data_IF_015828576600
#
_entry.id   IF_015828576600
#
_cell.length_a   1.000
_cell.length_b   1.000
_cell.length_c   1.000
_cell.angle_alpha   90.00
_cell.angle_beta   90.00
_cell.angle_gamma   90.00
#
_symmetry.space_group_name_H-M   'P 1'
#
loop_
_entity.id
_entity.type
_entity.pdbx_description
1 polymer ?
#
# COMPACT_ATOMS: atom_id res chain seq x y z
N UNK A 1 -25.77 -9.78 -15.95
CA UNK A 1 -24.64 -8.61 -16.07
C UNK A 1 -23.42 -9.03 -16.45
N UNK A 2 -22.42 -10.29 -16.92
CA UNK A 2 -21.20 -10.67 -17.76
C UNK A 2 -21.81 -10.47 -19.47
N UNK A 3 -23.14 -10.65 -19.60
CA UNK A 3 -23.79 -10.69 -20.85
C UNK A 3 -23.66 -9.50 -21.44
N UNK A 4 -23.83 -8.50 -20.97
CA UNK A 4 -24.42 -7.48 -21.70
C UNK A 4 -22.82 -6.62 -21.87
N UNK A 5 -22.49 -6.23 -23.10
CA UNK A 5 -22.10 -5.41 -23.40
C UNK A 5 -21.54 -4.15 -23.22
N UNK A 6 -22.17 -3.55 -22.64
CA UNK A 6 -22.32 -1.89 -22.25
C UNK A 6 -21.68 -2.19 -20.94
N UNK A 7 -21.97 -3.49 -20.09
CA UNK A 7 -21.85 -3.55 -18.12
C UNK A 7 -20.16 -3.51 -18.29
N UNK A 8 -19.84 -4.21 -19.22
CA UNK A 8 -18.31 -4.98 -18.89
C UNK A 8 -17.39 -3.93 -18.56
N UNK A 9 -17.17 -2.83 -18.92
CA UNK A 9 -16.48 -1.56 -18.53
C UNK A 9 -17.54 -0.72 -17.79
N UNK A 10 -18.30 -1.38 -16.87
CA UNK A 10 -19.02 -0.25 -15.85
C UNK A 10 -18.27 0.13 -14.10
N UNK A 11 -18.67 0.59 -13.23
CA UNK A 11 -18.27 0.72 -11.93
C UNK A 11 -18.97 -0.30 -11.38
N UNK A 12 -19.97 -0.78 -11.83
CA UNK A 12 -20.40 -2.43 -10.88
C UNK A 12 -19.34 -3.40 -11.44
N UNK A 13 -18.90 -2.96 -12.35
CA UNK A 13 -17.77 -4.45 -12.74
C UNK A 13 -17.00 -4.57 -12.05
N UNK A 14 -16.82 -2.86 -12.21
CA UNK A 14 -15.13 -2.82 -11.50
C UNK A 14 -15.32 -3.21 -9.83
N UNK A 15 -16.32 -2.94 -9.23
CA UNK A 15 -16.74 -3.15 -7.70
C UNK A 15 -17.12 -4.25 -7.51
N UNK A 16 -17.49 -5.12 -8.59
CA UNK A 16 -18.00 -6.71 -8.65
C UNK A 16 -16.19 -7.51 -8.44
N UNK A 17 -15.44 -6.58 -9.23
CA UNK A 17 -13.72 -7.20 -9.64
C UNK A 17 -13.01 -7.25 -8.33
N UNK A 18 -13.53 -5.98 -7.80
CA UNK A 18 -12.47 -5.99 -6.69
C UNK A 18 -12.78 -6.74 -5.39
N UNK A 19 -14.53 -6.72 -5.42
CA UNK A 19 -15.05 -7.18 -4.01
C UNK A 19 -14.46 -8.89 -4.06
N UNK A 20 -14.45 -9.23 -5.32
CA UNK A 20 -13.84 -11.16 -5.61
C UNK A 20 -12.58 -10.83 -5.02
N UNK A 21 -11.70 -10.18 -5.64
CA UNK A 21 -10.31 -9.91 -5.53
C UNK A 21 -9.91 -9.88 -3.59
N UNK A 22 -10.71 -9.16 -3.08
CA UNK A 22 -10.66 -8.91 -1.21
C UNK A 22 -11.23 -10.44 -0.75
N UNK A 23 -12.73 -10.88 -1.50
CA UNK A 23 -12.39 -12.27 -1.15
C UNK A 23 -11.81 -13.64 -1.37
N UNK A 24 -11.08 -12.90 -2.36
CA UNK A 24 -9.87 -14.16 -2.44
C UNK A 24 -8.94 -13.77 -1.62
N UNK A 25 -8.25 -13.10 -1.68
CA UNK A 25 -7.35 -12.93 -0.57
C UNK A 25 -7.79 -13.14 1.06
N UNK A 26 -9.07 -12.94 1.31
CA UNK A 26 -9.46 -13.16 3.02
C UNK A 26 -9.85 -14.79 3.01
N UNK A 27 -10.69 -15.52 1.88
CA UNK A 27 -10.95 -16.74 2.03
C UNK A 27 -10.14 -17.75 1.53
N UNK A 28 -9.12 -17.49 0.49
CA UNK A 28 -8.21 -18.80 -0.11
C UNK A 28 -6.51 -17.62 -0.16
N UNK A 29 -6.32 -16.82 0.33
CA UNK A 29 -4.66 -16.09 0.19
C UNK A 29 -4.41 -16.11 -0.87
N UNK A 30 -2.69 -16.02 -1.11
CA UNK A 30 -2.23 -15.71 -1.90
C UNK A 30 -2.09 -16.99 -3.07
N UNK A 31 -2.51 -18.39 -2.58
CA UNK A 31 -2.60 -19.07 -3.46
C UNK A 31 -3.13 -19.15 -4.90
N UNK A 32 -4.11 -18.23 -4.83
CA UNK A 32 -5.07 -18.21 -6.24
C UNK A 32 -4.20 -16.87 -6.82
N UNK A 33 -3.56 -16.68 -7.75
CA UNK A 33 -3.14 -15.50 -8.42
C UNK A 33 -4.29 -14.17 -8.90
N UNK A 34 -4.38 -13.32 -7.67
CA UNK A 34 -5.48 -12.22 -8.40
C UNK A 34 -5.23 -11.58 -9.58
N UNK A 35 -3.81 -11.93 -10.57
CA UNK A 35 -3.31 -11.32 -11.50
C UNK A 35 -4.36 -11.12 -12.55
N UNK A 36 -5.33 -11.73 -12.85
CA UNK A 36 -6.02 -11.95 -13.72
C UNK A 36 -7.48 -10.94 -13.39
N UNK A 37 -7.99 -10.81 -12.29
CA UNK A 37 -8.87 -9.90 -11.88
C UNK A 37 -8.31 -8.39 -11.83
N UNK A 38 -7.06 -8.79 -11.15
CA UNK A 38 -6.08 -6.90 -11.50
C UNK A 38 -6.28 -6.64 -12.85
N UNK A 39 -5.86 -7.39 -13.30
CA UNK A 39 -5.28 -6.84 -14.67
C UNK A 39 -6.86 -6.16 -15.57
N UNK A 40 -7.89 -6.77 -15.49
CA UNK A 40 -9.54 -6.71 -15.41
C UNK A 40 -9.83 -5.44 -15.18
N UNK A 41 -8.98 -5.38 -13.77
CA UNK A 41 -9.73 -3.74 -12.85
C UNK A 41 -8.50 -2.73 -13.47
N UNK A 42 -7.36 -3.12 -14.03
CA UNK A 42 -6.84 -1.89 -14.43
C UNK A 42 -7.11 -1.48 -16.01
N UNK A 43 -7.83 -2.64 -16.96
CA UNK A 43 -8.23 -1.98 -18.11
C UNK A 43 -9.46 -1.45 -17.75
N UNK A 44 -10.73 -1.69 -16.95
CA UNK A 44 -11.36 -1.00 -16.65
C UNK A 44 -11.12 1.17 -16.26
N UNK A 45 -10.09 0.53 -15.65
CA UNK A 45 -9.84 2.12 -15.05
C UNK A 45 -8.98 2.90 -15.92
N UNK A 46 -7.89 2.25 -16.66
CA UNK A 46 -7.44 2.73 -18.06
C UNK A 46 -8.30 3.18 -19.10
N UNK A 47 -9.31 2.74 -19.12
CA UNK A 47 -10.95 3.19 -19.92
C UNK A 47 -11.67 4.21 -19.50
N UNK A 48 -11.95 4.37 -17.96
CA UNK A 48 -12.11 5.05 -17.39
C UNK A 48 -11.64 6.60 -17.68
N UNK A 49 -10.30 6.62 -17.33
CA UNK A 49 -9.18 7.55 -17.59
C UNK A 49 -9.15 8.00 -18.58
N UNK A 50 -9.05 7.52 -19.30
CA UNK A 50 -9.07 7.93 -20.99
C UNK A 50 -10.28 8.77 -21.62
N UNK A 51 -10.95 7.69 -21.43
CA UNK A 51 -12.71 7.97 -22.19
C UNK A 51 -13.28 9.29 -20.77
N UNK A 52 -12.43 9.64 -20.00
CA UNK A 52 -12.95 11.05 -19.67
C UNK A 52 -14.06 10.34 -18.67
N UNK A 53 -14.44 9.42 -18.11
CA UNK A 53 -16.03 8.95 -17.31
C UNK A 53 -15.76 8.77 -15.91
N UNK A 54 -14.23 8.41 -15.38
CA UNK A 54 -13.64 8.57 -14.14
C UNK A 54 -14.37 9.24 -13.00
N UNK A 55 -15.29 10.61 -13.37
CA UNK A 55 -15.99 10.92 -12.41
C UNK A 55 -16.74 10.17 -12.25
N UNK A 56 -17.67 9.25 -13.24
CA UNK A 56 -18.73 8.41 -12.79
C UNK A 56 -17.98 7.48 -11.31
N UNK A 57 -16.70 6.94 -11.32
CA UNK A 57 -16.93 6.29 -10.03
C UNK A 57 -17.08 6.97 -8.71
N UNK A 58 -18.00 6.78 -8.13
CA UNK A 58 -17.34 7.18 -6.58
C UNK A 58 -16.30 6.86 -6.19
N UNK A 59 -16.15 8.34 -5.86
CA UNK A 59 -14.47 8.73 -5.44
C UNK A 59 -13.79 7.28 -4.20
N UNK A 60 -14.79 7.18 -3.16
CA UNK A 60 -14.49 6.06 -1.81
C UNK A 60 -14.24 4.42 -2.91
N UNK A 61 -14.75 4.45 -4.05
CA UNK A 61 -14.14 3.24 -5.03
C UNK A 61 -12.80 3.20 -5.31
N UNK A 62 -12.05 4.34 -5.83
CA UNK A 62 -10.81 5.12 -6.64
C UNK A 62 -9.95 4.95 -5.17
N UNK A 63 -10.38 5.46 -3.87
CA UNK A 63 -9.59 5.08 -2.58
C UNK A 63 -9.72 3.70 -2.37
N UNK A 64 -9.89 2.58 -2.75
CA UNK A 64 -10.14 1.90 -2.49
C UNK A 64 -9.22 0.44 -2.97
N UNK A 65 -9.78 1.09 -4.60
CA UNK A 65 -8.77 0.06 -5.92
C UNK A 65 -7.46 0.94 -5.86
N UNK A 66 -6.84 2.61 -5.70
CA UNK A 66 -5.37 2.68 -6.51
C UNK A 66 -4.74 2.21 -5.17
N UNK A 67 -4.83 1.99 -3.71
CA UNK A 67 -4.02 1.54 -3.15
C UNK A 67 -3.36 0.13 -2.99
N UNK A 68 -4.31 -1.33 -3.48
CA UNK A 68 -4.10 -2.62 -3.42
C UNK A 68 -3.68 -2.27 -5.53
N UNK A 69 -4.12 -1.89 -6.21
CA UNK A 69 -3.15 -1.77 -7.09
C UNK A 69 -1.91 -1.35 -7.23
N UNK A 70 -1.62 -0.59 -6.67
CA UNK A 70 -0.26 -0.15 -6.89
C UNK A 70 0.64 -0.69 -6.02
N UNK A 71 0.30 -1.34 -4.55
CA UNK A 71 0.82 -2.04 -3.73
C UNK A 71 1.17 -3.41 -4.30
N UNK A 72 0.14 -3.89 -5.47
CA UNK A 72 0.59 -5.31 -6.28
C UNK A 72 1.80 -5.17 -6.95
N UNK A 73 1.34 -3.99 -8.03
CA UNK A 73 2.52 -3.21 -8.80
C UNK A 73 3.86 -3.35 -7.90
N UNK A 74 3.82 -2.72 -7.06
CA UNK A 74 4.96 -2.56 -5.93
C UNK A 74 6.29 -3.83 -6.04
N UNK A 75 6.04 -5.17 -6.31
CA UNK A 75 6.67 -6.22 -6.36
C UNK A 75 5.81 -7.56 -7.26
N UNK A 76 4.75 -7.43 -7.99
CA UNK A 76 4.64 -8.02 -9.12
C UNK A 76 4.80 -7.75 -10.38
N UNK A 77 6.45 -7.89 -10.87
CA UNK A 77 7.03 -7.43 -12.09
C UNK A 77 5.59 -7.82 -13.87
N UNK A 78 4.75 -8.90 -13.57
CA UNK A 78 4.00 -8.85 -14.59
C UNK A 78 3.16 -7.96 -14.63
N UNK A 79 3.17 -6.46 -13.56
CA UNK A 79 1.74 -5.86 -13.27
C UNK A 79 2.95 -4.36 -13.32
N UNK A 80 3.18 -3.71 -14.71
CA UNK A 80 3.93 -2.66 -15.49
C UNK A 80 2.72 -1.62 -14.72
N UNK A 81 3.14 -0.61 -14.03
CA UNK A 81 2.45 0.83 -14.06
C UNK A 81 2.84 0.94 -15.98
N UNK A 82 1.78 1.85 -16.56
CA UNK A 82 1.77 3.08 -17.97
C UNK A 82 1.76 4.31 -17.17
N UNK A 83 2.31 4.61 -18.22
CA UNK A 83 1.89 6.80 -17.90
C UNK A 83 1.08 6.87 -17.77
N UNK A 84 -0.21 6.55 -18.18
CA UNK A 84 -1.82 7.06 -17.64
C UNK A 84 -2.15 6.79 -15.79
N UNK A 85 -1.34 5.90 -15.73
CA UNK A 85 -1.33 5.60 -14.07
C UNK A 85 -0.78 6.50 -13.20
N UNK A 86 0.16 7.15 -13.87
CA UNK A 86 1.33 7.80 -12.91
C UNK A 86 -0.02 9.18 -12.98
N UNK A 87 -0.34 9.70 -14.01
CA UNK A 87 -0.81 11.01 -14.34
C UNK A 87 -2.49 10.75 -13.69
N UNK A 88 -2.96 9.37 -13.15
CA UNK A 88 -4.12 9.03 -12.75
C UNK A 88 -4.01 9.53 -11.30
N UNK A 89 -2.28 8.61 -10.35
CA UNK A 89 -2.29 9.21 -8.95
C UNK A 89 -1.89 10.51 -9.01
N UNK A 90 -1.68 11.22 -9.67
CA UNK A 90 -0.73 12.62 -9.78
C UNK A 90 -2.13 13.65 -9.94
N UNK A 91 -3.61 13.15 -10.53
CA UNK A 91 -4.47 13.77 -10.53
C UNK A 91 -5.64 13.56 -9.51
N UNK A 92 -5.59 12.32 -8.42
CA UNK A 92 -5.84 12.16 -7.21
C UNK A 92 -5.29 12.68 -6.31
N UNK A 93 -3.99 13.01 -6.74
CA UNK A 93 -3.65 13.96 -5.75
C UNK A 93 -3.95 15.21 -5.35
N UNK A 94 -4.12 15.94 -7.22
CA UNK A 94 -4.22 17.26 -7.09
C UNK A 94 -5.71 17.99 -6.97
N UNK A 95 -6.36 16.85 -7.00
CA UNK A 95 -7.97 17.37 -7.16
C UNK A 95 -8.86 17.27 -5.65
N UNK A 96 -8.00 18.89 -5.15
CA UNK A 96 -8.13 19.43 -4.08
C UNK A 96 -9.79 20.30 -4.34
N UNK A 97 -10.74 20.16 -4.82
CA UNK A 97 -12.06 21.03 -4.48
C UNK A 97 -12.73 19.94 -4.64
N UNK A 98 -12.70 18.79 -3.89
CA UNK A 98 -14.61 18.41 -3.32
C UNK A 98 -14.40 16.93 -2.83
N UNK A 99 -13.40 16.64 -1.91
CA UNK A 99 -12.89 15.52 -1.48
C UNK A 99 -12.48 14.67 -2.22
N UNK A 100 -11.07 14.15 -2.38
CA UNK A 100 -10.33 13.00 -2.48
C UNK A 100 -9.35 13.14 -1.55
N UNK A 101 -8.74 12.18 -0.61
CA UNK A 101 -7.96 11.78 0.26
C UNK A 101 -7.99 9.92 -0.03
N UNK A 102 -7.14 9.58 -0.87
CA UNK A 102 -7.13 8.14 -1.46
C UNK A 102 -5.38 8.38 -0.52
N UNK A 103 -4.96 8.27 0.42
CA UNK A 103 -4.00 8.28 0.68
C UNK A 103 -2.94 9.31 0.75
N UNK A 104 -1.71 9.39 1.36
CA UNK A 104 -0.82 10.84 1.23
C UNK A 104 -0.21 10.23 -0.82
N UNK A 105 -0.62 11.12 -1.30
CA UNK A 105 0.60 11.17 -3.05
C UNK A 105 1.45 10.81 -2.71
N UNK A 106 2.56 10.85 -1.68
CA UNK A 106 3.88 10.90 -1.61
C UNK A 106 3.90 9.12 -1.26
N UNK A 107 3.52 8.45 -0.51
CA UNK A 107 3.31 6.95 -0.44
C UNK A 107 2.71 6.37 -1.36
N UNK A 108 2.24 6.43 -2.11
CA UNK A 108 1.39 5.94 -3.25
C UNK A 108 2.42 6.26 -4.28
N UNK A 109 3.17 7.30 -4.37
CA UNK A 109 3.99 7.75 -5.68
C UNK A 109 4.97 6.97 -5.49
N UNK A 110 5.65 6.44 -4.05
CA UNK A 110 6.85 5.42 -3.76
C UNK A 110 6.33 4.60 -3.75
N UNK A 111 5.04 4.01 -3.68
CA UNK A 111 5.13 2.52 -4.26
C UNK A 111 4.42 2.02 -5.76
N UNK A 112 4.10 3.30 -6.28
CA UNK A 112 3.71 2.83 -7.96
C UNK A 112 5.62 3.73 -8.61
N UNK A 113 6.21 4.11 -8.20
CA UNK A 113 7.65 4.21 -8.77
C UNK A 113 8.81 2.71 -8.28
N UNK A 114 8.33 1.93 -7.15
CA UNK A 114 8.95 0.77 -7.02
C UNK A 114 9.26 -0.44 -8.06
N UNK A 115 8.45 -0.68 -9.34
CA UNK A 115 9.01 -1.77 -10.23
C UNK A 115 10.35 -0.51 -10.68
N UNK A 116 10.27 0.59 -10.75
CA UNK A 116 11.82 1.96 -11.37
C UNK A 116 12.64 1.35 -10.80
N UNK A 117 12.74 1.59 -9.47
CA UNK A 117 13.05 1.56 -8.31
C UNK A 117 14.15 0.66 -8.39
N UNK A 118 13.00 -0.61 -8.35
CA UNK A 118 14.31 -1.97 -8.46
C UNK A 118 14.19 -2.52 -9.78
N UNK A 119 14.18 -2.46 -10.54
CA UNK A 119 14.78 -2.15 -12.13
C UNK A 119 16.51 -1.81 -11.72
N UNK A 120 16.86 -0.46 -11.39
CA UNK A 120 17.58 0.18 -11.59
C UNK A 120 18.27 1.62 -10.53
N UNK A 121 18.12 0.42 -8.86
CA UNK A 121 17.86 1.58 -8.17
C UNK A 121 19.22 2.59 -7.76
N UNK A 122 20.54 1.90 -8.52
CA UNK A 122 21.89 2.83 -8.53
C UNK A 122 21.27 3.92 -9.62
N UNK A 123 20.63 4.40 -10.57
CA UNK A 123 20.29 5.30 -11.39
C UNK A 123 19.32 6.16 -10.56
N UNK A 124 18.25 5.48 -10.13
CA UNK A 124 17.37 6.50 -9.09
C UNK A 124 17.97 6.67 -8.28
N UNK A 125 19.02 6.40 -7.48
CA UNK A 125 19.60 6.92 -5.89
C UNK A 125 19.17 7.59 -5.35
N UNK A 126 19.16 8.96 -6.14
CA UNK A 126 18.69 10.73 -6.21
C UNK A 126 16.98 10.55 -5.67
N UNK A 127 16.77 10.35 -6.40
CA UNK A 127 14.67 10.23 -6.42
C UNK A 127 14.17 9.08 -4.93
N UNK A 128 15.08 7.83 -4.76
CA UNK A 128 14.91 6.82 -3.84
C UNK A 128 15.01 7.77 -2.49
N UNK A 129 16.34 8.18 -2.51
CA UNK A 129 16.96 9.16 -0.93
C UNK A 129 15.84 10.45 -0.85
N UNK A 130 15.45 11.00 -1.84
CA UNK A 130 14.00 12.19 -1.66
C UNK A 130 12.83 11.16 -1.59
N UNK A 131 12.51 10.35 -2.03
CA UNK A 131 11.59 9.69 -1.31
C UNK A 131 11.21 8.98 -0.37
N UNK A 132 12.34 8.66 0.37
CA UNK A 132 12.94 8.27 1.57
C UNK A 132 12.72 9.20 2.53
N UNK A 133 13.43 10.17 2.51
CA UNK A 133 13.37 11.73 3.76
C UNK A 133 11.53 11.93 3.06
N UNK A 134 10.76 12.09 2.47
CA UNK A 134 9.38 12.40 2.43
C UNK A 134 8.67 11.49 3.26
N UNK A 135 8.89 9.94 2.98
CA UNK A 135 8.16 9.11 3.78
C UNK A 135 7.90 9.13 5.18
N UNK A 136 9.90 9.55 5.74
CA UNK A 136 10.45 9.63 6.92
C UNK A 136 9.81 10.94 7.58
N UNK A 137 9.73 12.57 6.82
CA UNK A 137 8.70 13.21 7.19
C UNK A 137 6.84 12.97 7.48
N UNK A 138 6.47 12.28 6.71
CA UNK A 138 5.51 11.94 6.86
C UNK A 138 4.73 10.91 7.79
N UNK A 139 5.68 9.93 8.02
CA UNK A 139 5.85 9.33 9.46
C UNK A 139 5.52 9.86 10.71
N UNK A 140 6.69 10.65 10.66
CA UNK A 140 7.11 11.78 11.91
C UNK A 140 5.99 12.48 12.64
N UNK A 141 4.64 12.78 11.50
CA UNK A 141 3.93 13.51 11.81
C UNK A 141 2.87 12.31 12.59
N UNK A 142 2.78 11.29 12.31
CA UNK A 142 2.08 10.11 13.47
C UNK A 142 2.85 10.43 14.89
N UNK A 143 3.97 10.02 14.80
CA UNK A 143 4.36 10.25 16.20
C UNK A 143 3.91 11.43 16.73
N UNK A 144 3.05 11.49 17.35
CA UNK A 144 2.77 12.50 18.44
C UNK A 144 3.73 12.42 19.58
N UNK A 145 4.10 13.77 20.12
CA UNK A 145 5.04 14.38 20.99
C UNK A 145 5.04 13.43 22.04
N UNK A 146 6.29 12.96 22.98
CA UNK A 146 5.80 12.19 24.46
C UNK A 146 5.24 13.47 25.05
N UNK A 147 3.81 13.36 25.35
CA UNK A 147 3.58 13.93 26.64
C UNK A 147 2.80 13.00 27.80
N UNK A 148 3.89 12.57 28.48
CA UNK A 148 3.48 11.01 28.88
C UNK A 148 1.91 10.79 29.11
N UNK A 149 1.92 9.56 29.41
CA UNK A 149 0.55 8.60 29.71
C UNK A 149 -0.21 8.08 28.54
N UNK A 150 -0.18 6.79 28.20
CA UNK A 150 -0.66 6.01 27.74
C UNK A 150 -1.40 6.06 26.34
N UNK A 151 -0.97 5.32 25.20
CA UNK A 151 -1.24 5.06 24.17
C UNK A 151 -1.37 6.16 23.13
N UNK A 152 -0.99 5.76 21.66
CA UNK A 152 -0.80 7.10 20.93
C UNK A 152 -2.26 7.13 20.13
N UNK A 153 -3.10 7.46 21.28
CA UNK A 153 -4.51 8.68 20.45
C UNK A 153 -4.00 9.40 19.61
N UNK A 154 -4.37 9.37 18.32
CA UNK A 154 -3.71 9.82 17.10
C UNK A 154 -5.07 10.63 16.39
N UNK A 155 -4.72 12.24 16.79
CA UNK A 155 -5.38 12.95 16.26
C UNK A 155 -6.16 13.06 15.22
N UNK A 156 -7.72 12.41 14.98
CA UNK A 156 -8.31 12.24 13.88
C UNK A 156 -8.56 13.25 13.05
N UNK A 157 -8.44 14.66 13.15
CA UNK A 157 -8.83 16.14 12.37
C UNK A 157 -8.39 16.67 11.54
N UNK A 158 -7.99 15.24 10.51
CA UNK A 158 -7.90 16.00 9.03
C UNK A 158 -7.97 14.79 8.15
N UNK A 159 -8.47 13.60 8.48
CA UNK A 159 -8.89 12.53 7.63
C UNK A 159 -10.14 11.81 7.74
N UNK A 160 -11.39 13.00 7.61
CA UNK A 160 -12.45 12.65 8.14
C UNK A 160 -13.42 13.72 7.96
N UNK A 161 -13.82 14.64 7.11
CA UNK A 161 -14.90 15.71 6.70
C UNK A 161 -16.04 15.23 6.02
N UNK A 162 -15.95 13.65 6.27
CA UNK A 162 -17.41 13.15 5.55
C UNK A 162 -18.47 12.82 6.50
N UNK A 163 -18.48 12.80 7.51
CA UNK A 163 -19.11 12.21 8.64
C UNK A 163 -19.03 12.72 9.58
N UNK A 164 -19.98 13.99 9.60
CA UNK A 164 -19.41 15.07 11.10
C UNK A 164 -20.95 15.00 12.09
N UNK A 165 -21.94 14.12 11.74
CA UNK A 165 -23.43 14.02 12.62
C UNK A 165 -23.91 12.43 12.83
N UNK A 166 -22.77 12.08 13.19
CA UNK A 166 -22.98 10.88 13.96
C UNK A 166 -22.40 10.68 15.48
N UNK A 167 -22.94 9.62 16.50
CA UNK A 167 -22.42 10.07 18.00
C UNK A 167 -21.27 8.93 17.90
N UNK A 168 -20.24 9.73 18.91
CA UNK A 168 -19.22 9.18 19.37
C UNK A 168 -19.24 7.56 20.13
N UNK A 169 -20.12 7.49 20.14
CA UNK A 169 -20.08 5.72 21.03
C UNK A 169 -20.91 4.43 20.67
N UNK A 170 -20.69 4.71 18.79
CA UNK A 170 -21.27 3.55 17.86
C UNK A 170 -20.21 2.70 18.10
N UNK A 171 -20.53 1.14 18.43
CA UNK A 171 -19.96 0.29 18.30
C UNK A 171 -19.14 -0.04 17.17
N UNK A 172 -19.91 0.24 16.00
CA UNK A 172 -19.34 0.25 14.63
C UNK A 172 -18.27 1.45 14.40
N UNK A 173 -18.65 2.66 14.79
CA UNK A 173 -17.36 4.33 14.53
C UNK A 173 -16.24 4.33 14.99
N UNK A 174 -16.21 3.39 16.21
CA UNK A 174 -14.43 3.41 17.10
C UNK A 174 -13.84 2.62 16.51
N UNK A 175 -14.29 1.42 15.65
CA UNK A 175 -13.42 0.40 14.60
C UNK A 175 -13.06 1.22 13.85
N UNK A 176 -13.72 1.48 13.04
CA UNK A 176 -13.60 2.73 12.00
C UNK A 176 -12.97 3.71 11.65
N UNK A 177 -12.52 4.67 12.75
CA UNK A 177 -11.82 6.02 12.68
C UNK A 177 -10.66 5.21 13.26
N UNK A 178 -10.27 4.47 14.43
CA UNK A 178 -9.14 3.64 14.62
C UNK A 178 -8.17 2.94 13.29
N UNK A 179 -9.10 2.42 12.47
CA UNK A 179 -8.66 1.70 11.24
C UNK A 179 -8.73 3.08 9.78
N UNK A 180 -8.80 3.89 9.86
CA UNK A 180 -8.45 5.15 9.63
C UNK A 180 -7.34 5.89 9.38
N UNK A 181 -7.04 5.55 10.57
CA UNK A 181 -5.58 5.88 10.78
C UNK A 181 -4.81 5.01 11.05
N UNK A 182 -4.63 3.71 11.03
CA UNK A 182 -4.19 2.51 11.55
C UNK A 182 -3.91 1.92 9.83
N UNK A 183 -4.35 1.84 9.16
CA UNK A 183 -3.89 1.66 7.59
C UNK A 183 -3.16 2.63 6.67
N UNK A 184 -3.63 4.09 7.21
CA UNK A 184 -2.52 4.53 6.37
C UNK A 184 -0.92 4.83 7.03
N UNK A 185 -1.05 4.89 8.22
CA UNK A 185 0.25 4.69 9.00
C UNK A 185 1.12 3.09 8.71
N UNK A 186 0.32 1.83 8.90
CA UNK A 186 1.06 0.76 8.33
C UNK A 186 1.52 0.73 6.64
N UNK A 187 0.84 2.01 6.06
CA UNK A 187 1.44 1.28 4.58
C UNK A 187 2.42 2.78 4.40
N UNK A 188 2.93 3.51 4.90
CA UNK A 188 3.59 4.48 5.20
C UNK A 188 4.72 3.53 5.53
N UNK A 189 4.74 2.95 6.56
CA UNK A 189 6.02 2.43 7.28
C UNK A 189 6.26 1.06 5.98
N UNK A 190 5.73 0.32 5.51
CA UNK A 190 6.00 -0.14 4.59
C UNK A 190 6.64 0.44 3.25
N UNK A 191 6.27 1.40 2.50
CA UNK A 191 7.01 2.49 2.25
C UNK A 191 8.08 2.67 2.59
N UNK A 192 8.43 3.10 3.70
CA UNK A 192 9.43 3.20 4.14
C UNK A 192 10.59 2.03 4.40
N UNK A 193 9.84 0.75 4.82
CA UNK A 193 10.88 0.21 4.50
C UNK A 193 11.58 -0.16 3.30
N UNK A 194 10.68 -0.16 1.99
CA UNK A 194 11.25 -0.74 0.80
C UNK A 194 12.18 0.35 0.32
N UNK A 195 12.17 1.41 0.66
CA UNK A 195 12.61 2.58 0.38
C UNK A 195 13.91 2.52 0.39
N UNK A 196 13.52 2.11 2.29
CA UNK A 196 15.16 1.58 3.15
C UNK A 196 16.04 0.46 2.38
N UNK A 197 15.46 -0.49 2.06
CA UNK A 197 15.84 -1.57 1.40
C UNK A 197 16.87 -1.06 0.22
N UNK A 198 16.09 -0.76 -0.54
CA UNK A 198 16.90 0.19 -1.93
C UNK A 198 17.93 0.98 -1.51
N UNK A 199 17.73 1.84 -0.26
CA UNK A 199 19.31 2.74 -0.14
C UNK A 199 20.16 1.71 0.36
N UNK A 200 19.94 0.73 1.06
CA UNK A 200 20.77 -0.26 1.62
C UNK A 200 21.55 -0.64 0.37
N UNK A 201 20.90 -1.45 -0.50
CA UNK A 201 21.26 -1.93 -1.84
C UNK A 201 22.42 -0.71 -2.92
N UNK A 202 22.71 0.16 -2.16
CA UNK A 202 22.53 1.11 -3.46
C UNK A 202 23.76 2.06 -2.29
N UNK A 203 23.50 2.32 -1.41
CA UNK A 203 24.56 3.15 -0.41
C UNK A 203 25.43 2.07 0.87
N UNK A 204 24.78 1.25 0.66
CA UNK A 204 25.35 -0.07 2.13
C UNK A 204 24.90 0.13 3.40
N UNK A 205 24.62 -0.95 4.23
CA UNK A 205 24.22 -0.99 5.29
C UNK A 205 24.56 0.64 6.65
N UNK A 206 24.14 1.27 6.25
CA UNK A 206 24.77 2.27 7.72
C UNK A 206 24.06 2.20 8.67
N UNK A 207 24.77 2.37 9.59
CA UNK A 207 23.42 2.60 11.08
C UNK A 207 22.53 2.63 10.84
N UNK A 208 22.31 4.21 10.59
CA UNK A 208 21.05 4.87 10.37
C UNK A 208 20.19 3.99 10.09
N UNK A 209 20.59 3.82 8.72
CA UNK A 209 19.38 2.70 7.44
C UNK A 209 18.96 1.15 8.11
N UNK A 210 19.76 1.13 9.13
CA UNK A 210 19.53 -0.29 9.73
C UNK A 210 18.58 -0.21 11.23
N UNK A 211 19.04 0.90 11.82
CA UNK A 211 18.17 1.43 13.10
C UNK A 211 16.98 1.18 12.43
N UNK A 212 16.74 2.82 11.61
CA UNK A 212 15.08 2.88 10.88
C UNK A 212 14.84 1.35 10.15
N UNK A 213 15.03 0.56 10.06
CA UNK A 213 14.69 -0.98 9.47
C UNK A 213 13.99 -1.46 10.27
N UNK A 214 14.97 -1.49 12.08
CA UNK A 214 14.28 -2.37 13.03
C UNK A 214 13.27 -1.58 13.96
N UNK A 215 12.89 -0.01 13.44
CA UNK A 215 12.14 0.86 14.10
C UNK A 215 10.77 0.19 13.50
N UNK A 216 11.16 0.00 12.09
CA UNK A 216 9.94 -0.41 11.07
C UNK A 216 9.12 -1.79 11.52
N UNK A 217 10.44 -2.35 11.70
CA UNK A 217 9.89 -4.12 12.41
C UNK A 217 9.16 -3.96 13.74
N UNK A 218 9.32 -3.01 15.06
CA UNK A 218 8.61 -3.26 16.00
C UNK A 218 7.17 -2.95 16.04
N UNK A 219 7.39 -1.27 15.20
CA UNK A 219 6.22 -0.42 14.68
C UNK A 219 5.05 -1.61 14.17
N UNK A 220 5.28 -2.16 13.30
CA UNK A 220 4.56 -3.14 12.54
C UNK A 220 4.15 -3.83 13.46
N UNK A 221 5.12 -4.52 14.04
CA UNK A 221 4.30 -5.96 15.24
C UNK A 221 3.67 -5.03 15.80
N UNK A 222 3.70 -3.53 16.90
CA UNK A 222 2.91 -3.15 17.24
C UNK A 222 1.57 -2.47 16.95
N UNK A 223 1.60 -2.06 15.69
CA UNK A 223 0.60 -1.64 15.11
C UNK A 223 -0.49 -2.83 14.17
N UNK A 224 0.22 -4.11 14.16
CA UNK A 224 -0.86 -5.42 13.69
C UNK A 224 -1.03 -6.02 14.85
N UNK A 225 -1.01 -5.81 15.97
CA UNK A 225 -1.57 -6.15 17.24
C UNK A 225 -2.48 -5.55 17.75
N UNK A 226 -2.66 -4.53 17.49
CA UNK A 226 -3.66 -3.38 17.52
C UNK A 226 -4.63 -3.48 16.58
N UNK A 227 -4.14 -3.68 14.99
CA UNK A 227 -5.10 -3.82 13.71
C UNK A 227 -6.30 -4.77 13.95
N UNK A 228 -5.59 -6.09 14.65
CA UNK A 228 -5.75 -7.70 14.50
C UNK A 228 -7.28 -7.60 15.09
N UNK A 229 -7.48 -6.68 16.36
CA UNK A 229 -8.54 -6.55 17.18
C UNK A 229 -9.83 -5.69 16.27
N UNK A 230 -9.43 -5.06 15.24
CA UNK A 230 -10.51 -5.06 14.58
C UNK A 230 -11.37 -5.83 13.34
N UNK A 231 -10.96 -7.10 13.37
CA UNK A 231 -11.85 -7.67 12.34
C UNK A 231 -11.23 -8.12 11.10
N UNK A 232 -12.41 -7.86 10.44
CA UNK A 232 -11.90 -8.37 8.72
C UNK A 232 -11.39 -7.16 8.23
N UNK A 233 -11.65 -5.66 9.09
CA UNK A 233 -11.31 -4.37 8.69
C UNK A 233 -9.66 -4.19 8.58
N UNK A 234 -9.01 -5.38 9.05
CA UNK A 234 -7.43 -5.11 9.64
C UNK A 234 -7.07 -6.35 8.26
N UNK A 235 -7.55 -7.34 8.06
CA UNK A 235 -7.21 -8.57 7.18
C UNK A 235 -6.81 -7.63 5.40
N UNK A 236 -7.99 -6.86 5.30
CA UNK A 236 -7.68 -5.77 3.96
C UNK A 236 -6.25 -5.17 3.46
N UNK A 237 -5.46 -4.86 5.23
CA UNK A 237 -4.13 -3.85 5.11
C UNK A 237 -2.60 -4.18 5.45
N UNK A 238 -3.04 -5.21 7.01
CA UNK A 238 -2.19 -5.49 8.35
C UNK A 238 -1.41 -6.47 7.34
N UNK A 239 -1.72 -7.80 6.81
CA UNK A 239 -1.13 -8.95 6.30
C UNK A 239 0.09 -8.42 5.57
N UNK A 240 -0.63 -7.70 4.20
CA UNK A 240 0.18 -7.38 3.22
C UNK A 240 1.06 -6.40 3.57
N UNK A 241 1.26 -4.66 4.73
CA UNK A 241 2.25 -3.98 5.10
C UNK A 241 3.08 -4.96 5.90
N UNK A 242 2.80 -6.05 6.54
CA UNK A 242 3.38 -6.99 7.16
C UNK A 242 4.36 -7.90 6.68
N UNK A 243 3.96 -8.52 5.40
CA UNK A 243 4.66 -9.26 4.24
C UNK A 243 5.70 -7.87 3.40
N UNK A 244 5.55 -7.06 3.17
CA UNK A 244 6.31 -6.08 2.68
C UNK A 244 7.52 -5.74 3.45
N UNK A 245 6.97 -5.82 4.76
CA UNK A 245 8.45 -4.99 5.63
C UNK A 245 9.34 -6.38 6.27
N UNK A 246 8.69 -7.45 6.33
CA UNK A 246 9.24 -8.67 5.97
C UNK A 246 10.31 -9.47 5.17
N UNK A 247 9.85 -9.02 4.02
CA UNK A 247 10.70 -9.07 3.32
C UNK A 247 11.91 -7.93 2.92
N UNK A 248 11.65 -6.86 3.47
CA UNK A 248 12.48 -5.99 2.97
C UNK A 248 13.67 -5.84 4.26
N UNK A 249 13.13 -6.86 5.49
CA UNK A 249 14.01 -6.80 6.78
C UNK A 249 15.01 -7.77 6.39
N UNK A 250 16.42 -7.60 6.73
CA UNK A 250 17.41 -8.95 6.86
C UNK A 250 16.76 -9.89 8.12
N UNK A 251 17.11 -10.91 8.50
CA UNK A 251 17.59 -11.68 8.88
C UNK A 251 17.66 -11.63 10.46
N UNK A 252 17.24 -10.27 11.39
CA UNK A 252 17.22 -10.43 12.25
C UNK A 252 16.26 -10.59 13.51
N UNK A 253 15.93 -10.75 15.05
CA UNK A 253 14.84 -11.13 15.52
C UNK A 253 13.85 -10.13 15.60
N UNK A 254 13.86 -8.88 15.39
CA UNK A 254 12.34 -8.49 14.77
C UNK A 254 11.96 -8.70 13.59
N UNK A 255 12.40 -9.62 12.64
CA UNK A 255 11.62 -10.01 11.82
C UNK A 255 11.15 -11.41 12.08
N UNK A 256 11.69 -11.57 13.08
CA UNK A 256 11.18 -12.84 13.43
C UNK A 256 9.88 -12.30 14.57
N UNK A 257 9.81 -11.81 15.43
CA UNK A 257 8.34 -10.76 15.52
C UNK A 257 7.80 -10.76 14.83
N UNK A 258 7.66 -10.05 13.07
CA UNK A 258 6.90 -10.17 12.61
C UNK A 258 6.20 -11.44 12.34
N UNK A 259 7.03 -12.23 11.83
CA UNK A 259 6.73 -13.70 12.08
C UNK A 259 5.12 -14.37 12.69
N UNK A 260 6.22 -14.10 13.95
CA UNK A 260 5.05 -14.69 15.34
C UNK A 260 3.96 -13.82 15.38
N UNK A 261 4.05 -12.52 15.24
CA UNK A 261 2.87 -11.74 15.63
C UNK A 261 1.63 -12.00 14.57
N UNK A 262 2.48 -12.19 13.18
CA UNK A 262 1.16 -13.01 11.91
C UNK A 262 0.55 -14.19 12.09
N UNK A 263 1.22 -15.07 12.58
CA UNK A 263 0.47 -16.28 13.15
C UNK A 263 -0.04 -16.47 14.58
N UNK A 264 -0.15 -15.59 15.06
CA UNK A 264 0.17 -15.66 16.28
C UNK A 264 -1.60 -14.66 16.39
N UNK A 265 -2.03 -13.33 15.21
CA UNK A 265 -3.02 -13.07 15.24
C UNK A 265 -3.33 -13.33 14.26
N UNK A 266 -3.65 -13.79 13.31
CA UNK A 266 -4.35 -14.26 12.18
C UNK A 266 -4.69 -16.15 12.50
N UNK A 267 -5.93 -16.57 12.13
CA UNK A 267 -6.30 -18.03 11.96
C UNK A 267 -4.95 -18.36 11.25
N UNK A 268 -3.89 -19.98 11.66
CA UNK A 268 -3.39 -20.33 11.56
C UNK A 268 -3.42 -20.79 9.73
N UNK A 269 -4.15 -20.98 9.39
CA UNK A 269 -4.19 -21.27 7.87
C UNK A 269 -4.01 -20.11 6.97
N UNK A 270 -4.40 -18.72 7.64
CA UNK A 270 -3.57 -17.61 6.75
C UNK A 270 -2.78 -16.72 7.26
N UNK A 271 -2.62 -17.32 8.33
CA UNK A 271 -1.10 -16.91 9.19
C UNK A 271 -0.27 -17.65 7.64
N UNK A 272 -0.31 -19.22 7.70
CA UNK A 272 0.88 -19.51 6.36
C UNK A 272 0.78 -18.81 5.22
N UNK A 273 -0.44 -18.53 4.99
CA UNK A 273 -0.80 -17.98 3.23
C UNK A 273 0.09 -17.17 3.20
N UNK A 274 0.06 -15.44 4.69
CA UNK A 274 1.42 -14.58 4.49
C UNK A 274 2.52 -14.29 4.35
N UNK A 275 3.04 -15.55 4.58
CA UNK A 275 4.11 -15.44 5.09
C UNK A 275 4.68 -16.22 3.25
N UNK A 276 4.11 -16.86 2.69
CA UNK A 276 4.56 -17.30 1.38
C UNK A 276 4.49 -15.70 0.56
N UNK A 277 3.69 -15.41 0.92
CA UNK A 277 3.47 -13.51 0.09
C UNK A 277 4.70 -13.12 0.32
N UNK A 278 4.92 -12.94 1.44
CA UNK A 278 6.09 -12.46 2.08
C UNK A 278 7.62 -13.03 1.25
N UNK A 279 7.65 -14.09 1.33
CA UNK A 279 9.11 -14.93 0.12
C UNK A 279 8.68 -14.71 -0.96
N UNK A 280 7.24 -14.32 -1.51
CA UNK A 280 7.34 -14.15 -3.35
C UNK A 280 7.47 -12.63 -2.91
N UNK A 281 7.53 -11.51 -2.47
CA UNK A 281 7.89 -9.91 -2.29
C UNK A 281 9.47 -10.30 -1.93
N UNK A 282 10.01 -10.87 -1.17
CA UNK A 282 11.13 -11.07 -0.86
C UNK A 282 12.08 -11.64 -2.17
N UNK A 283 11.84 -12.30 -2.85
CA UNK A 283 12.58 -12.99 -3.77
C UNK A 283 12.04 -12.19 -5.13
N UNK A 284 11.47 -10.82 -5.30
CA UNK A 284 10.90 -9.84 -6.04
C UNK A 284 11.95 -9.05 -5.64
N UNK A 285 12.35 -8.31 -4.73
CA UNK A 285 12.91 -7.68 -4.45
C UNK A 285 14.66 -7.49 -4.63
N UNK A 286 14.95 -9.38 -3.99
CA UNK A 286 16.76 -9.65 -4.06
C UNK A 286 16.74 -9.95 -6.07
N UNK A 287 15.32 -10.31 -6.66
CA UNK A 287 16.40 -11.08 -8.12
C UNK A 287 15.70 -9.36 -9.36
N UNK A 288 16.60 -8.47 -8.95
CA UNK A 288 17.16 -7.50 -10.66
C UNK A 288 16.30 -8.00 -11.29
N UNK A 289 16.52 -9.14 -11.90
CA UNK A 289 16.17 -10.03 -13.05
C UNK A 289 15.02 -9.80 -13.76
N UNK A 290 14.16 -9.92 -12.91
CA UNK A 290 12.81 -10.01 -13.07
C UNK A 290 12.57 -8.48 -13.35
N UNK A 291 12.58 -7.52 -13.09
CA UNK A 291 12.56 -6.14 -13.46
C UNK A 291 13.04 -5.62 -14.58
N UNK A 292 13.70 -6.34 -15.56
CA UNK A 292 15.03 -5.83 -16.49
C UNK A 292 13.83 -5.02 -18.10
N UNK A 293 12.29 -6.02 -18.03
CA UNK A 293 11.94 -5.58 -19.38
C UNK A 293 10.67 -4.38 -18.53
N UNK A 294 10.97 -3.57 -17.69
CA UNK A 294 10.05 -2.26 -17.56
C UNK A 294 10.75 -0.91 -17.81
N UNK A 295 9.94 -0.61 -18.98
CA UNK A 295 10.47 0.29 -20.09
C UNK A 295 10.85 1.47 -19.19
N UNK A 296 11.98 1.76 -19.29
CA UNK A 296 12.48 3.30 -18.88
C UNK A 296 12.29 4.44 -19.36
N UNK A 297 11.60 4.31 -20.81
CA UNK A 297 11.88 5.47 -21.83
C UNK A 297 10.37 6.39 -21.28
N UNK A 298 9.20 5.48 -21.01
CA UNK A 298 7.44 6.35 -20.90
C UNK A 298 7.57 7.37 -20.01
N UNK A 299 8.64 7.94 -19.22
CA UNK A 299 8.60 8.08 -17.77
C UNK A 299 8.93 9.81 -17.57
N UNK A 300 10.14 10.24 -18.75
CA UNK A 300 10.20 11.59 -18.35
C UNK A 300 9.27 12.75 -18.29
N UNK A 301 7.78 12.54 -18.21
CA UNK A 301 6.91 13.23 -18.55
C UNK A 301 6.69 14.07 -17.46
N UNK A 302 6.62 13.88 -16.08
CA UNK A 302 6.22 14.44 -15.12
C UNK A 302 7.64 15.09 -14.04
N UNK A 303 8.45 15.80 -15.06
CA UNK A 303 9.86 16.38 -14.27
C UNK A 303 9.50 17.42 -15.22
N UNK A 304 8.65 18.38 -15.40
CA UNK A 304 8.26 19.87 -16.18
C UNK A 304 6.91 20.67 -15.71
N UNK A 305 6.57 20.57 -14.16
CA UNK A 305 5.64 21.34 -14.32
C UNK A 305 5.69 21.62 -12.87
#
# INVERSE_FOLDING_TARGET
>A
MLQDSSEAFSVNTACAIYLIMACQELLWGPAVPATQHMAMLLAILRNAFKEGWLQEFHISMLVCYLPTITFEMAYNPDLKPEPWFYELIAWCAGNQNGQVTVCDSITMMAFAQMPRFNSNPDKYHTQISQAYKLVKAELARFSVEDGGQDKPTMSSTECGKGIQDLSLEDPIQVPHRDMQTLGPYTTILAAGALLNRLLRQVEGCTELLLSDMKSFCKEIVSASQQGFKFGPLAAGVMPQTMAIIWAASDPCPERNSIKEAGLGSLNYEIGLKWIERAKRFKSAIENRSVWKDVDTRSYEFVEKS
#
